data_IF_923161779337
#
_entry.id   IF_923161779337
#
_cell.length_a   1.000
_cell.length_b   1.000
_cell.length_c   1.000
_cell.angle_alpha   90.00
_cell.angle_beta   90.00
_cell.angle_gamma   90.00
#
_symmetry.space_group_name_H-M   'P 1'
#
loop_
_entity.id
_entity.type
_entity.pdbx_description
1 polymer ?
#
# COMPACT_ATOMS: atom_id res chain seq x y z
N UNK A 1 2.70 -32.98 10.58
CA UNK A 1 3.34 -32.16 8.94
C UNK A 1 4.30 -32.85 9.06
N UNK A 2 5.41 -32.76 8.04
CA UNK A 2 6.28 -32.81 7.19
C UNK A 2 6.92 -31.31 7.59
N UNK A 3 8.11 -30.93 8.70
CA UNK A 3 8.89 -29.55 8.46
C UNK A 3 8.80 -29.21 7.31
N UNK A 4 9.62 -30.23 6.01
CA UNK A 4 10.46 -29.76 4.87
C UNK A 4 8.35 -29.01 3.70
N UNK A 5 7.51 -30.03 4.76
CA UNK A 5 6.25 -29.03 3.90
C UNK A 5 5.97 -28.03 4.15
N UNK A 6 6.16 -27.14 5.39
CA UNK A 6 5.94 -25.88 5.89
C UNK A 6 6.89 -25.24 5.33
N UNK A 7 7.98 -25.35 5.18
CA UNK A 7 9.27 -24.93 4.58
C UNK A 7 9.48 -24.71 3.47
N UNK A 8 8.77 -25.23 2.32
CA UNK A 8 8.46 -25.31 0.96
C UNK A 8 7.23 -24.55 1.05
N UNK A 9 5.85 -24.19 1.78
CA UNK A 9 4.85 -23.77 1.95
C UNK A 9 5.59 -22.08 1.81
N UNK A 10 6.42 -22.27 3.29
CA UNK A 10 6.73 -20.55 3.54
C UNK A 10 7.80 -19.84 1.97
N UNK A 11 8.52 -20.69 1.68
CA UNK A 11 9.43 -20.43 0.58
C UNK A 11 8.37 -19.57 -1.00
N UNK A 12 7.47 -20.93 -1.10
CA UNK A 12 6.74 -19.84 -2.45
C UNK A 12 5.64 -18.53 -1.75
N UNK A 13 5.12 -18.68 -0.44
CA UNK A 13 4.64 -17.70 -0.29
C UNK A 13 5.43 -16.48 -0.25
N UNK A 14 6.75 -16.42 0.18
CA UNK A 14 7.66 -15.30 -0.11
C UNK A 14 8.04 -14.92 -1.53
N UNK A 15 8.42 -15.89 -2.59
CA UNK A 15 8.35 -16.02 -3.67
C UNK A 15 7.11 -14.82 -4.25
N UNK A 16 6.04 -14.87 -3.92
CA UNK A 16 4.75 -14.81 -4.18
C UNK A 16 4.13 -13.36 -3.89
N UNK A 17 5.10 -13.45 -2.83
CA UNK A 17 4.87 -11.85 -2.07
C UNK A 17 5.78 -10.87 -2.73
N UNK A 18 6.82 -11.61 -2.72
CA UNK A 18 7.80 -10.22 -3.18
C UNK A 18 7.91 -10.37 -5.24
N UNK A 19 7.31 -11.33 -6.07
CA UNK A 19 6.51 -10.82 -6.98
C UNK A 19 5.80 -9.74 -7.29
N UNK A 20 5.05 -9.92 -6.55
CA UNK A 20 3.46 -9.29 -6.34
C UNK A 20 4.17 -7.67 -5.93
N UNK A 21 5.44 -7.75 -4.69
CA UNK A 21 5.37 -6.68 -4.48
C UNK A 21 6.52 -5.45 -5.86
N UNK A 22 6.87 -6.33 -6.44
CA UNK A 22 8.12 -6.06 -7.74
C UNK A 22 6.86 -5.67 -8.80
N UNK A 23 5.94 -6.29 -8.65
CA UNK A 23 4.94 -5.90 -10.12
C UNK A 23 4.12 -4.61 -9.29
N UNK A 24 3.63 -4.47 -8.12
CA UNK A 24 3.43 -3.27 -7.58
C UNK A 24 4.26 -1.98 -7.97
N UNK A 25 5.44 -2.10 -7.58
CA UNK A 25 5.94 -1.24 -7.79
C UNK A 25 6.56 -0.69 -9.09
N UNK A 26 6.71 -1.64 -10.25
CA UNK A 26 7.17 -1.72 -11.77
C UNK A 26 6.20 -0.71 -12.25
N UNK A 27 4.20 -1.38 -11.79
CA UNK A 27 3.17 -1.24 -12.65
C UNK A 27 2.98 0.59 -12.78
N UNK A 28 3.18 1.39 -11.88
CA UNK A 28 2.95 2.47 -12.07
C UNK A 28 3.82 3.03 -12.63
N UNK A 29 5.48 2.97 -12.56
CA UNK A 29 6.16 3.35 -13.01
C UNK A 29 6.57 3.28 -14.87
N UNK A 30 6.01 2.31 -15.18
CA UNK A 30 5.66 1.77 -16.62
C UNK A 30 4.29 3.15 -17.03
N UNK A 31 3.81 3.27 -16.40
CA UNK A 31 2.60 4.24 -16.48
C UNK A 31 3.31 5.51 -16.63
N UNK A 32 2.94 6.24 -17.76
CA UNK A 32 3.53 7.91 -17.79
C UNK A 32 2.44 8.87 -16.97
N UNK A 33 1.23 8.16 -16.49
CA UNK A 33 0.61 9.06 -15.68
C UNK A 33 1.21 9.58 -14.56
N UNK A 34 1.53 10.40 -13.83
CA UNK A 34 1.88 11.01 -12.53
C UNK A 34 0.67 10.37 -11.17
N UNK A 35 0.53 9.77 -10.58
CA UNK A 35 -0.72 9.41 -10.14
C UNK A 35 -1.07 10.70 -8.83
N UNK A 36 0.01 11.17 -8.70
CA UNK A 36 0.42 12.68 -7.53
C UNK A 36 -0.76 13.82 -8.84
N UNK A 37 0.00 13.82 -10.00
CA UNK A 37 -0.77 15.30 -10.77
C UNK A 37 -2.16 14.94 -11.32
N UNK A 38 -2.64 13.48 -11.37
CA UNK A 38 -3.49 12.90 -11.88
C UNK A 38 -4.53 13.36 -10.50
N UNK A 39 -4.18 13.01 -9.15
CA UNK A 39 -5.13 13.66 -8.03
C UNK A 39 -5.35 14.80 -7.90
N UNK A 40 -3.93 15.86 -8.02
CA UNK A 40 -4.14 16.97 -8.22
C UNK A 40 -5.02 18.01 -8.87
N UNK A 41 -5.02 17.24 -10.62
CA UNK A 41 -6.16 17.69 -11.82
C UNK A 41 -7.42 17.49 -11.15
N UNK A 42 -7.90 16.47 -10.57
CA UNK A 42 -8.76 15.94 -9.79
C UNK A 42 -9.51 16.66 -9.05
N UNK A 43 -8.20 17.09 -7.79
CA UNK A 43 -8.70 17.80 -6.39
C UNK A 43 -9.07 19.27 -7.35
N UNK A 44 -8.13 20.07 -8.03
CA UNK A 44 -8.39 21.22 -9.07
C UNK A 44 -9.10 21.38 -9.33
N UNK A 45 -10.38 20.29 -10.33
CA UNK A 45 -11.33 20.19 -10.63
C UNK A 45 -12.83 20.11 -9.54
N UNK A 46 -12.20 20.04 -8.54
CA UNK A 46 -13.36 19.77 -7.50
C UNK A 46 -13.58 21.01 -6.67
N UNK A 47 -13.12 22.24 -7.31
CA UNK A 47 -13.74 23.70 -6.79
C UNK A 47 -12.54 24.44 -5.26
N UNK A 48 -11.52 23.47 -5.05
CA UNK A 48 -11.07 24.47 -4.00
C UNK A 48 -10.84 23.93 -2.61
N UNK A 49 -9.83 22.69 -2.20
CA UNK A 49 -9.18 22.80 -1.52
C UNK A 49 -7.99 22.02 -1.95
N UNK A 50 -6.90 22.75 -2.11
CA UNK A 50 -5.33 22.22 -2.23
C UNK A 50 -5.46 21.56 -0.76
N UNK A 51 -5.06 20.34 -0.91
CA UNK A 51 -4.85 20.22 0.82
C UNK A 51 -3.66 20.26 0.98
N UNK A 52 -3.53 21.05 2.09
CA UNK A 52 -2.29 22.03 2.81
C UNK A 52 -1.43 20.69 2.76
N UNK A 53 -0.66 21.37 2.22
CA UNK A 53 0.88 20.06 2.19
C UNK A 53 0.97 19.33 0.94
N UNK A 54 -0.03 19.22 -0.27
CA UNK A 54 0.29 18.89 -1.53
C UNK A 54 1.90 19.18 -2.12
N UNK A 55 2.57 20.55 -1.77
CA UNK A 55 3.54 20.60 -2.21
C UNK A 55 4.76 19.97 -1.39
N UNK A 56 4.04 19.86 -0.15
CA UNK A 56 5.20 19.46 1.15
C UNK A 56 5.58 17.28 0.81
N UNK A 57 4.12 17.15 0.00
CA UNK A 57 3.98 15.93 -0.05
C UNK A 57 5.06 15.39 -1.45
N UNK A 58 4.43 16.02 -2.09
CA UNK A 58 5.10 15.90 -3.76
C UNK A 58 7.17 16.69 -2.94
N UNK A 59 7.48 17.27 -2.63
CA UNK A 59 8.94 17.60 -2.32
C UNK A 59 9.08 16.17 -0.91
N UNK A 60 8.52 15.46 0.21
CA UNK A 60 8.97 14.66 0.75
C UNK A 60 9.05 13.48 0.06
N UNK A 61 7.72 13.28 -1.06
CA UNK A 61 8.15 12.20 -1.85
C UNK A 61 9.16 12.09 -2.91
N UNK A 62 9.50 13.22 -3.59
CA UNK A 62 10.85 13.46 -4.41
C UNK A 62 12.14 13.52 -3.46
N UNK A 63 12.33 13.72 -2.40
CA UNK A 63 13.22 13.73 -1.08
C UNK A 63 13.54 11.95 -0.94
N UNK A 64 12.55 11.36 -0.52
CA UNK A 64 12.12 9.64 -0.29
C UNK A 64 12.59 9.33 -1.39
N UNK A 65 11.25 9.50 -2.66
CA UNK A 65 11.69 8.48 -4.27
C UNK A 65 12.83 8.80 -4.99
N UNK A 66 12.95 10.24 -5.17
CA UNK A 66 13.36 11.50 -5.70
C UNK A 66 13.87 10.83 -7.47
N UNK A 67 13.30 11.47 -8.69
CA UNK A 67 13.65 10.98 -9.94
C UNK A 67 15.30 11.12 -9.83
N UNK A 68 16.07 11.84 -9.33
CA UNK A 68 17.48 11.63 -9.12
C UNK A 68 18.02 10.54 -9.28
N UNK A 69 17.39 9.62 -8.07
CA UNK A 69 17.99 7.98 -7.40
C UNK A 69 18.01 7.12 -8.98
N UNK A 70 18.57 6.27 -9.50
CA UNK A 70 18.74 4.94 -10.31
C UNK A 70 17.32 3.55 -9.91
N UNK A 71 16.46 3.27 -10.70
CA UNK A 71 15.62 2.45 -10.31
C UNK A 71 15.74 1.46 -9.65
N UNK A 72 17.03 1.01 -9.35
CA UNK A 72 17.55 -0.03 -8.63
C UNK A 72 17.68 0.25 -6.97
N UNK A 73 18.53 1.70 -6.84
CA UNK A 73 17.98 2.42 -5.15
C UNK A 73 16.89 2.53 -4.94
N UNK A 74 16.10 3.53 -5.80
CA UNK A 74 14.07 2.98 -5.21
C UNK A 74 13.55 1.82 -5.09
N UNK A 75 14.50 0.98 -5.66
CA UNK A 75 13.62 -0.73 -5.39
C UNK A 75 14.23 -0.65 -4.03
N UNK A 76 15.49 -0.74 -4.16
CA UNK A 76 15.65 -1.27 -2.93
C UNK A 76 15.11 -0.70 -1.28
N UNK A 77 15.36 0.72 -1.90
CA UNK A 77 14.22 1.56 -0.33
C UNK A 77 13.20 0.95 -0.29
N UNK A 78 12.15 0.94 -0.97
CA UNK A 78 10.77 0.76 -1.12
C UNK A 78 11.02 -0.83 -0.66
N UNK A 79 11.57 -1.98 -0.75
CA UNK A 79 11.76 -3.35 0.00
C UNK A 79 12.23 -3.37 0.91
N UNK A 80 13.01 -2.66 1.90
CA UNK A 80 13.62 -2.23 2.76
C UNK A 80 12.59 -1.65 3.71
N UNK A 81 12.07 -0.61 3.06
CA UNK A 81 10.45 0.28 4.10
C UNK A 81 9.42 -0.86 4.36
N UNK A 82 9.25 -1.84 3.15
CA UNK A 82 8.01 -3.01 3.22
C UNK A 82 8.45 -3.85 4.46
N UNK A 83 9.64 -4.68 4.37
CA UNK A 83 10.25 -4.74 5.41
C UNK A 83 10.24 -4.54 6.79
N UNK A 84 9.85 -3.91 6.95
CA UNK A 84 10.07 -2.64 8.35
C UNK A 84 8.32 -2.38 8.58
N UNK A 85 7.60 -2.72 7.96
CA UNK A 85 6.05 -2.22 7.64
C UNK A 85 6.06 -0.98 7.67
N UNK A 86 6.63 0.00 7.13
CA UNK A 86 6.62 1.46 6.43
C UNK A 86 6.65 1.45 5.77
N UNK A 87 5.24 1.71 5.50
CA UNK A 87 4.51 1.60 3.96
C UNK A 87 4.43 3.04 3.51
N UNK A 88 4.70 4.10 4.23
CA UNK A 88 4.98 5.66 3.94
C UNK A 88 3.41 6.85 3.96
N UNK A 89 3.40 7.64 3.42
CA UNK A 89 2.21 8.33 3.31
C UNK A 89 1.28 7.88 2.26
N UNK A 90 0.14 8.19 2.64
CA UNK A 90 -1.20 7.97 1.38
C UNK A 90 -1.04 8.83 0.64
N UNK A 91 -1.30 8.72 -0.35
CA UNK A 91 -0.74 9.85 -1.72
C UNK A 91 -2.55 9.91 -1.75
N UNK A 92 -3.71 9.10 -1.66
CA UNK A 92 -5.03 9.78 -1.45
C UNK A 92 -5.49 10.28 -0.24
N UNK A 93 -5.15 10.10 1.08
CA UNK A 93 -4.95 10.96 2.01
C UNK A 93 -4.11 11.59 2.74
N UNK A 94 -3.29 12.09 1.89
CA UNK A 94 -2.27 13.11 2.81
C UNK A 94 -3.17 14.19 4.06
N UNK A 95 -2.32 14.43 4.97
CA UNK A 95 -0.87 14.01 5.45
C UNK A 95 -1.19 12.73 6.39
N UNK A 96 -2.49 11.81 5.80
CA UNK A 96 -2.11 10.15 6.75
C UNK A 96 -1.30 9.57 6.13
N UNK A 97 -0.51 8.63 7.20
CA UNK A 97 0.01 7.55 6.93
C UNK A 97 -0.95 6.55 6.40
N UNK A 98 -0.16 5.68 5.81
CA UNK A 98 -1.01 4.12 5.14
C UNK A 98 -0.87 3.48 6.32
N UNK A 99 0.16 2.82 7.59
CA UNK A 99 -0.05 2.77 8.89
C UNK A 99 -1.32 3.09 9.36
N UNK A 100 -1.72 4.20 9.81
CA UNK A 100 -2.69 4.93 10.72
C UNK A 100 -3.81 4.65 9.70
N UNK A 101 -4.36 4.48 8.38
CA UNK A 101 -5.41 4.74 8.25
C UNK A 101 -5.64 2.93 7.89
N UNK A 102 -4.51 1.68 8.09
CA UNK A 102 -4.85 0.42 8.04
C UNK A 102 -5.60 0.05 9.48
N UNK A 103 -4.63 0.70 10.94
CA UNK A 103 -5.05 0.35 12.21
C UNK A 103 -6.52 1.48 12.39
N UNK A 104 -6.98 1.91 11.84
CA UNK A 104 -8.71 2.64 11.56
C UNK A 104 -9.14 1.97 11.26
N UNK A 105 -8.86 1.42 9.73
CA UNK A 105 -9.83 0.30 9.12
C UNK A 105 -10.03 -1.17 9.72
N UNK A 106 -8.61 -1.62 10.22
CA UNK A 106 -8.50 -3.22 10.40
C UNK A 106 -9.75 -3.71 11.56
N UNK A 107 -10.08 -2.66 12.77
CA UNK A 107 -11.21 -3.24 13.90
C UNK A 107 -12.17 -3.26 13.03
N UNK A 108 -12.54 -2.44 12.62
CA UNK A 108 -13.83 -2.92 11.77
C UNK A 108 -14.11 -3.74 11.06
N UNK A 109 -12.95 -4.02 10.05
CA UNK A 109 -12.88 -4.84 8.72
C UNK A 109 -13.07 -6.69 9.61
N UNK A 110 -12.27 -6.43 10.95
CA UNK A 110 -12.42 -7.90 11.34
C UNK A 110 -13.72 -8.43 12.29
N UNK A 111 -14.57 -6.72 12.70
CA UNK A 111 -15.42 -7.10 13.39
C UNK A 111 -16.71 -7.56 12.36
N UNK A 112 -16.52 -6.83 11.20
CA UNK A 112 -17.86 -7.18 10.73
C UNK A 112 -17.69 -8.64 10.01
N UNK A 113 -16.34 -9.18 9.38
CA UNK A 113 -15.58 -10.55 8.86
C UNK A 113 -16.21 -11.80 9.52
N UNK A 114 -16.15 -11.62 11.15
CA UNK A 114 -16.33 -11.83 12.34
C UNK A 114 -18.18 -11.81 12.42
N UNK A 115 -18.26 -11.08 12.60
CA UNK A 115 -20.22 -11.32 12.74
C UNK A 115 -20.47 -11.65 11.00
N UNK A 116 -20.18 -11.56 10.45
CA UNK A 116 -20.62 -12.46 9.30
C UNK A 116 -20.35 -13.93 8.99
N UNK A 117 -18.98 -14.08 9.60
CA UNK A 117 -18.80 -15.71 9.60
C UNK A 117 -19.71 -16.40 10.79
N UNK A 118 -20.05 -15.30 12.01
CA UNK A 118 -20.89 -16.18 12.75
C UNK A 118 -22.21 -16.45 12.39
N UNK A 119 -23.04 -15.11 11.70
CA UNK A 119 -24.33 -15.55 11.19
C UNK A 119 -24.36 -16.46 10.38
N UNK A 120 -23.35 -16.16 9.06
CA UNK A 120 -23.56 -17.29 8.03
C UNK A 120 -23.36 -18.87 8.47
N UNK A 121 -22.54 -19.34 9.36
CA UNK A 121 -22.29 -20.38 9.96
C UNK A 121 -23.60 -20.58 10.81
N UNK A 122 -23.88 -20.06 11.76
CA UNK A 122 -25.24 -20.28 12.52
C UNK A 122 -26.61 -19.80 11.86
N UNK A 123 -26.39 -19.71 10.70
CA UNK A 123 -28.02 -19.93 10.20
C UNK A 123 -27.70 -20.85 9.12
N UNK A 124 -26.47 -20.70 8.06
CA UNK A 124 -26.80 -21.14 6.91
C UNK A 124 -26.19 -23.11 7.30
N UNK A 125 -26.23 -23.66 8.70
CA UNK A 125 -25.54 -24.73 8.84
C UNK A 125 -27.02 -25.47 9.60
N UNK A 126 -28.22 -25.15 9.27
CA UNK A 126 -29.45 -25.71 9.09
C UNK A 126 -30.25 -25.52 8.10
#
# INVERSE_FOLDING_TARGET
MKISYIAKRFGIFLLVVWAATTLIFFLPRFSTQNPIREKMNQEMLRGGYIQVGMEQMIEEYESKFGLNKPLWEQYGTYMSDLIRFDFGYSIANYPKTVKSLLTEALPWSIGLLGMTTFIAFGVGSF
#
